data_IF_001253738349
#
_entry.id   IF_001253738349
#
_cell.length_a   1.000
_cell.length_b   1.000
_cell.length_c   1.000
_cell.angle_alpha   90.00
_cell.angle_beta   90.00
_cell.angle_gamma   90.00
#
_symmetry.space_group_name_H-M   'P 1'
#
loop_
_entity.id
_entity.type
_entity.pdbx_description
1 polymer ?
#
# COMPACT_ATOMS: atom_id res chain seq x y z
N UNK A 1 -2.97 -34.38 -15.69
CA UNK A 1 -2.86 -33.12 -15.95
C UNK A 1 -1.69 -32.07 -14.61
N UNK A 2 -0.93 -32.11 -14.63
CA UNK A 2 0.27 -31.52 -12.82
C UNK A 2 -0.59 -31.08 -12.79
N UNK A 3 -0.61 -31.19 -11.25
CA UNK A 3 -1.30 -29.94 -9.94
C UNK A 3 -0.79 -28.93 -9.82
N UNK A 4 -1.50 -28.09 -10.07
CA UNK A 4 -0.89 -26.90 -10.27
C UNK A 4 -0.46 -26.73 -8.36
N UNK A 5 0.49 -26.83 -7.89
CA UNK A 5 1.07 -27.12 -6.19
C UNK A 5 1.35 -25.06 -6.29
N UNK A 6 1.08 -24.97 -4.89
CA UNK A 6 1.07 -23.53 -4.29
C UNK A 6 2.59 -23.53 -4.27
N UNK A 7 2.79 -22.07 -4.39
CA UNK A 7 4.23 -21.75 -4.15
C UNK A 7 4.72 -21.57 -2.77
N UNK A 8 5.61 -22.15 -2.19
CA UNK A 8 5.96 -22.19 -0.68
C UNK A 8 6.04 -20.74 -0.41
N UNK A 9 6.57 -19.67 -0.77
CA UNK A 9 6.66 -18.14 -0.27
C UNK A 9 4.93 -17.87 -0.14
N UNK A 10 4.08 -17.79 -1.31
CA UNK A 10 2.94 -17.27 -1.48
C UNK A 10 2.43 -18.08 -0.10
N UNK A 11 2.17 -19.42 0.20
CA UNK A 11 1.66 -19.71 1.27
C UNK A 11 2.74 -19.83 2.24
N UNK A 12 3.53 -18.96 2.71
CA UNK A 12 4.14 -18.29 4.20
C UNK A 12 3.76 -17.05 4.20
N UNK A 13 3.81 -16.08 3.02
CA UNK A 13 2.77 -15.09 3.12
C UNK A 13 1.22 -15.21 3.70
N UNK A 14 0.73 -16.14 3.13
CA UNK A 14 -0.29 -16.20 3.69
C UNK A 14 -1.05 -16.87 4.61
N UNK A 15 -0.08 -17.68 5.56
CA UNK A 15 -0.07 -18.12 6.87
C UNK A 15 0.67 -16.49 7.72
N UNK A 16 0.71 -15.48 7.72
CA UNK A 16 1.18 -14.68 8.18
C UNK A 16 0.24 -13.32 8.25
N UNK A 17 -0.62 -13.47 6.83
CA UNK A 17 -1.54 -12.54 6.52
C UNK A 17 -2.47 -12.98 7.44
N UNK A 18 -2.67 -14.68 7.61
CA UNK A 18 -3.90 -15.23 8.63
C UNK A 18 -3.54 -14.75 10.37
N UNK A 19 -2.39 -14.68 10.22
CA UNK A 19 -1.69 -14.28 11.80
C UNK A 19 -2.38 -12.79 11.79
N UNK A 20 -2.01 -12.31 10.99
CA UNK A 20 -2.28 -11.11 11.22
C UNK A 20 -3.80 -10.68 11.65
N UNK A 21 -4.69 -11.31 10.79
CA UNK A 21 -6.21 -11.22 11.10
C UNK A 21 -6.55 -12.03 12.41
N UNK A 22 -5.95 -12.85 12.99
CA UNK A 22 -6.17 -13.46 14.23
C UNK A 22 -5.52 -12.22 15.27
N UNK A 23 -4.66 -12.21 15.31
CA UNK A 23 -3.76 -11.58 16.71
C UNK A 23 -4.77 -9.53 16.66
N UNK A 24 -4.74 -9.06 15.19
CA UNK A 24 -5.23 -7.94 15.16
C UNK A 24 -6.38 -7.39 14.81
N UNK A 25 -7.29 -8.41 15.22
CA UNK A 25 -8.61 -8.19 14.44
C UNK A 25 -9.25 -6.84 14.52
N UNK A 26 -9.20 -5.98 15.76
CA UNK A 26 -9.70 -4.90 16.23
C UNK A 26 -9.18 -3.45 14.93
N UNK A 27 -8.07 -4.12 14.28
CA UNK A 27 -7.31 -2.99 13.60
C UNK A 27 -7.39 -3.21 12.04
N UNK A 28 -8.23 -4.11 11.69
CA UNK A 28 -8.75 -4.54 10.72
C UNK A 28 -10.48 -4.21 10.28
N UNK A 29 -10.20 -4.10 8.74
CA UNK A 29 -12.13 -3.63 8.10
C UNK A 29 -12.89 -4.78 9.06
N UNK A 30 -13.99 -4.29 9.42
CA UNK A 30 -15.36 -5.29 9.99
C UNK A 30 -15.61 -5.91 8.50
N UNK A 31 -15.50 -6.95 8.01
CA UNK A 31 -15.90 -7.21 6.52
C UNK A 31 -15.85 -8.84 7.02
N UNK A 32 -15.69 -10.02 5.90
CA UNK A 32 -15.16 -10.95 5.44
C UNK A 32 -13.92 -11.35 5.33
N UNK A 33 -13.59 -12.56 5.77
CA UNK A 33 -12.20 -13.10 5.75
C UNK A 33 -11.26 -12.45 4.52
N UNK A 34 -12.67 -13.40 3.32
CA UNK A 34 -11.15 -12.85 1.65
C UNK A 34 -11.05 -11.37 1.38
N UNK A 35 -11.73 -10.42 2.33
CA UNK A 35 -11.52 -8.82 2.13
C UNK A 35 -10.79 -7.99 3.72
N UNK A 36 -10.40 -8.83 4.39
CA UNK A 36 -9.65 -8.90 5.52
C UNK A 36 -8.05 -9.44 4.81
N UNK A 37 -7.97 -9.73 4.32
CA UNK A 37 -6.67 -10.72 4.07
C UNK A 37 -5.91 -9.98 2.91
N UNK A 38 -6.56 -8.89 2.07
CA UNK A 38 -5.64 -8.13 1.44
C UNK A 38 -5.30 -6.37 2.11
N UNK A 39 -6.06 -6.13 2.95
CA UNK A 39 -5.86 -5.21 4.62
C UNK A 39 -4.77 -5.45 5.19
N UNK A 40 -5.03 -6.75 5.51
CA UNK A 40 -3.89 -7.59 6.51
C UNK A 40 -2.28 -7.72 5.66
N UNK A 41 -2.22 -8.20 4.23
CA UNK A 41 -1.02 -8.19 3.53
C UNK A 41 -0.55 -6.47 2.93
N UNK A 42 -1.51 -5.64 3.24
CA UNK A 42 -1.21 -4.41 3.07
C UNK A 42 -0.23 -3.72 4.37
N UNK A 43 -1.11 -3.80 5.66
CA UNK A 43 -0.12 -4.03 7.29
C UNK A 43 1.30 -5.18 7.09
N UNK A 44 1.34 -6.21 6.49
CA UNK A 44 2.84 -7.12 6.67
C UNK A 44 3.72 -6.32 5.80
N UNK A 45 3.56 -5.57 4.38
CA UNK A 45 4.05 -4.67 3.44
C UNK A 45 4.48 -3.62 3.96
N UNK A 46 3.70 -3.11 4.78
CA UNK A 46 4.13 -1.58 5.24
C UNK A 46 5.15 -2.10 6.62
N UNK A 47 4.54 -2.72 7.09
CA UNK A 47 5.67 -3.53 8.61
C UNK A 47 6.96 -3.38 8.39
N UNK A 48 7.30 -4.62 7.03
CA UNK A 48 8.34 -4.92 6.64
C UNK A 48 9.08 -3.70 6.06
N UNK A 49 8.53 -2.88 5.00
CA UNK A 49 9.06 -1.99 4.29
C UNK A 49 9.57 -0.75 5.52
N UNK A 50 8.92 -0.61 6.32
CA UNK A 50 9.20 0.72 7.28
C UNK A 50 10.05 0.23 8.89
N UNK A 51 9.88 -1.23 9.03
CA UNK A 51 10.68 -1.72 9.98
C UNK A 51 10.06 -1.42 11.31
N UNK A 52 8.56 -1.01 11.40
CA UNK A 52 7.54 -1.16 12.42
C UNK A 52 6.74 -2.11 12.70
N UNK A 53 5.96 -2.16 13.71
CA UNK A 53 4.88 -2.78 14.31
C UNK A 53 3.84 -3.04 13.54
N UNK A 54 2.95 -3.93 13.41
CA UNK A 54 1.55 -3.89 12.73
C UNK A 54 0.51 -2.90 13.08
N UNK A 55 0.67 -2.66 14.41
CA UNK A 55 -0.15 -1.61 15.02
C UNK A 55 0.41 -0.14 14.60
N UNK A 56 1.55 0.22 14.13
CA UNK A 56 2.60 1.47 13.47
C UNK A 56 1.79 1.35 12.19
N UNK A 57 1.77 0.14 11.07
CA UNK A 57 2.00 -0.31 10.20
C UNK A 57 -0.33 0.05 9.37
N UNK A 58 -0.72 -0.19 10.74
CA UNK A 58 -2.18 0.01 10.62
C UNK A 58 -2.45 1.88 10.52
N UNK A 59 -1.60 2.15 11.29
CA UNK A 59 -2.06 3.69 11.31
C UNK A 59 -1.71 4.25 9.85
N UNK A 60 -0.70 4.02 9.43
CA UNK A 60 -0.18 4.55 7.72
C UNK A 60 -1.13 3.77 6.75
N UNK A 61 -2.30 2.87 6.67
CA UNK A 61 -2.87 2.15 6.43
C UNK A 61 -4.00 2.98 5.93
N UNK A 62 -4.71 3.22 4.32
CA UNK A 62 -5.68 4.19 4.33
C UNK A 62 -7.03 3.68 3.95
N UNK A 63 -7.14 1.91 3.85
CA UNK A 63 -8.44 1.85 3.58
C UNK A 63 -8.96 1.94 2.03
N UNK A 64 -8.08 2.11 1.09
CA UNK A 64 -8.38 2.15 -0.12
C UNK A 64 -9.92 1.88 -0.93
N UNK A 65 -10.45 2.27 0.33
CA UNK A 65 -12.14 2.22 -0.65
C UNK A 65 -12.65 3.41 -1.29
N UNK A 66 -12.03 4.07 -1.61
CA UNK A 66 -12.23 5.63 -2.57
C UNK A 66 -10.55 5.52 -2.99
N UNK A 67 -10.40 5.47 -4.46
CA UNK A 67 -9.34 4.65 -4.94
C UNK A 67 -8.55 5.95 -6.20
N UNK A 68 -7.96 6.11 -4.93
CA UNK A 68 -6.77 6.91 -5.60
C UNK A 68 -5.75 5.80 -5.71
N UNK A 69 -5.59 5.00 -5.41
CA UNK A 69 -4.61 4.02 -6.02
C UNK A 69 -3.50 3.96 -5.35
N UNK A 70 -3.75 4.42 -3.44
CA UNK A 70 -2.78 4.18 -2.23
C UNK A 70 -3.53 3.65 -0.98
N UNK A 71 -2.68 2.76 -0.78
CA UNK A 71 -3.11 1.60 0.22
C UNK A 71 -2.51 1.85 1.28
N UNK A 72 -1.49 2.88 1.39
CA UNK A 72 -0.93 2.85 2.52
C UNK A 72 0.12 4.71 2.29
N UNK A 73 -0.07 5.47 3.28
CA UNK A 73 0.96 7.19 2.56
C UNK A 73 1.77 6.92 4.05
N UNK A 74 2.91 7.55 4.27
CA UNK A 74 3.83 8.03 4.87
C UNK A 74 4.27 9.10 4.63
N UNK A 75 4.42 9.82 5.51
CA UNK A 75 5.47 11.25 5.47
C UNK A 75 6.46 11.42 6.28
N UNK A 76 7.30 11.30 5.77
CA UNK A 76 9.04 10.95 6.83
C UNK A 76 8.97 13.10 7.08
N UNK A 77 10.45 12.73 7.66
CA UNK A 77 10.62 13.93 8.96
C UNK A 77 11.08 14.80 7.93
N UNK A 78 11.06 16.48 7.92
CA UNK A 78 11.50 17.31 7.45
C UNK A 78 13.27 17.10 7.90
N UNK A 79 14.31 16.81 6.61
CA UNK A 79 16.15 16.68 6.98
C UNK A 79 16.63 17.43 5.85
N UNK A 80 17.17 18.19 6.42
CA UNK A 80 17.94 19.07 5.05
C UNK A 80 17.00 19.49 4.10
N UNK A 81 16.22 20.03 4.68
CA UNK A 81 14.98 20.96 3.13
C UNK A 81 14.44 19.91 2.55
N UNK A 82 14.69 18.72 2.61
CA UNK A 82 13.97 17.51 1.93
C UNK A 82 12.73 17.06 3.01
N UNK A 83 11.68 15.90 2.24
CA UNK A 83 10.94 14.79 2.80
C UNK A 83 10.82 13.83 2.08
N UNK A 84 10.52 12.53 2.27
CA UNK A 84 10.08 11.48 1.61
C UNK A 84 8.50 11.29 2.13
N UNK A 85 7.84 11.09 1.01
CA UNK A 85 6.35 10.59 0.87
C UNK A 85 6.14 9.41 0.03
N UNK A 86 6.32 7.99 1.16
CA UNK A 86 5.91 7.12 0.60
C UNK A 86 4.88 6.14 0.51
N UNK A 87 4.67 6.00 -0.50
CA UNK A 87 3.24 5.43 -1.08
C UNK A 87 3.42 3.79 -1.40
N UNK A 88 2.41 3.22 -0.78
CA UNK A 88 2.35 1.61 -0.82
C UNK A 88 0.92 1.68 -1.73
N UNK A 89 1.14 0.28 -2.60
CA UNK A 89 -0.05 -0.23 -3.36
C UNK A 89 0.22 -1.27 -3.43
N UNK A 90 -0.81 -2.42 -2.82
CA UNK A 90 -1.00 -3.54 -2.49
C UNK A 90 -1.74 -4.65 -3.66
N UNK A 91 -1.48 -5.88 -4.14
CA UNK A 91 -2.17 -6.52 -4.90
C UNK A 91 -1.72 -8.31 -4.07
N UNK A 92 -3.32 -8.96 -3.59
CA UNK A 92 -3.02 -9.95 -2.98
C UNK A 92 -4.22 -10.91 -3.41
N UNK A 93 -3.38 -12.03 -4.28
CA UNK A 93 -4.41 -12.91 -4.79
C UNK A 93 -4.61 -13.82 -3.44
N UNK A 94 -6.22 -14.04 -3.23
CA UNK A 94 -6.98 -14.63 -2.03
C UNK A 94 -6.75 -16.23 -2.62
N UNK A 95 -7.28 -16.19 -3.52
CA UNK A 95 -7.55 -17.96 -4.39
C UNK A 95 -6.33 -18.25 -4.92
N UNK A 96 -5.66 -17.76 -5.12
CA UNK A 96 -4.25 -17.99 -6.02
C UNK A 96 -2.65 -17.81 -5.60
N UNK A 97 -2.10 -19.01 -4.61
CA UNK A 97 -1.24 -18.96 -4.29
C UNK A 97 0.04 -19.70 -4.89
N UNK A 98 -0.34 -19.78 -6.13
CA UNK A 98 0.78 -20.31 -6.78
C UNK A 98 2.12 -19.66 -7.12
N UNK A 99 1.63 -18.00 -6.69
CA UNK A 99 2.77 -16.96 -6.50
C UNK A 99 3.43 -16.35 -7.92
N UNK A 100 2.67 -16.67 -9.14
CA UNK A 100 3.01 -16.66 -10.74
C UNK A 100 2.44 -15.25 -11.54
N UNK A 101 1.12 -14.12 -10.34
CA UNK A 101 0.73 -13.40 -10.69
C UNK A 101 2.07 -12.30 -10.66
N UNK A 102 1.50 -11.40 -11.91
CA UNK A 102 2.61 -10.11 -11.60
C UNK A 102 1.41 -9.05 -11.23
N UNK A 103 2.33 -7.95 -10.69
CA UNK A 103 1.45 -6.74 -10.56
C UNK A 103 0.61 -6.01 -11.50
N UNK A 104 -0.84 -5.64 -11.29
CA UNK A 104 -1.36 -5.03 -12.97
C UNK A 104 -1.29 -3.70 -13.24
N UNK A 105 -1.02 -3.73 -14.35
CA UNK A 105 -0.11 -2.04 -14.92
C UNK A 105 -1.24 -1.15 -14.92
N UNK A 106 -2.47 -1.15 -14.69
CA UNK A 106 -3.00 -0.43 -14.75
C UNK A 106 -3.30 0.24 -13.57
N UNK A 107 -2.93 -0.62 -12.49
CA UNK A 107 -2.51 -0.29 -10.78
C UNK A 107 -1.29 0.62 -10.61
N UNK A 108 -0.62 0.33 -11.63
CA UNK A 108 0.81 1.33 -11.46
C UNK A 108 0.53 2.58 -12.19
N UNK A 109 -0.26 2.74 -13.13
CA UNK A 109 -0.41 3.73 -13.97
C UNK A 109 -1.55 4.29 -13.07
N UNK A 110 -2.36 4.30 -11.91
CA UNK A 110 -3.22 4.71 -11.28
C UNK A 110 -2.42 5.51 -9.87
N UNK A 111 -1.85 4.64 -9.23
CA UNK A 111 -0.25 5.08 -8.25
C UNK A 111 0.74 6.06 -8.99
N UNK A 112 0.74 6.08 -10.17
CA UNK A 112 1.94 6.95 -10.37
C UNK A 112 0.86 8.19 -11.02
N UNK A 113 -0.75 8.54 -11.15
CA UNK A 113 -1.46 9.67 -11.49
C UNK A 113 -2.06 10.47 -10.46
N UNK A 114 -1.76 9.32 -9.22
CA UNK A 114 -2.04 9.67 -7.59
C UNK A 114 -1.26 10.86 -7.33
N UNK A 115 0.35 10.37 -7.70
CA UNK A 115 1.69 11.10 -7.56
C UNK A 115 1.76 12.68 -7.48
N UNK A 116 0.95 12.59 -9.03
CA UNK A 116 1.03 13.72 -9.57
C UNK A 116 0.05 14.82 -8.90
N UNK A 117 -1.21 14.04 -7.97
CA UNK A 117 -2.10 14.80 -7.85
C UNK A 117 -2.12 15.46 -6.27
N UNK A 118 -0.87 14.71 -5.74
CA UNK A 118 -0.70 14.83 -4.56
C UNK A 118 -0.20 16.31 -4.56
N UNK A 119 0.09 16.32 -5.47
CA UNK A 119 1.94 17.99 -5.84
C UNK A 119 1.17 18.70 -6.59
N UNK A 120 0.11 18.59 -6.97
CA UNK A 120 -0.23 19.74 -7.82
C UNK A 120 -1.71 20.51 -7.02
N UNK A 121 -1.63 21.38 -6.44
CA UNK A 121 -2.60 22.31 -5.85
C UNK A 121 -3.83 22.40 -6.21
N UNK A 122 -4.05 22.24 -7.85
CA UNK A 122 -5.02 22.90 -8.49
C UNK A 122 -5.98 21.77 -8.75
N UNK A 123 -5.63 20.31 -8.59
CA UNK A 123 -6.15 19.32 -8.75
C UNK A 123 -7.07 18.81 -7.41
N UNK A 124 -8.21 18.65 -7.36
CA UNK A 124 -8.49 18.04 -6.27
C UNK A 124 -8.65 16.32 -6.84
N UNK A 125 -8.16 15.78 -5.50
CA UNK A 125 -9.08 14.15 -5.29
C UNK A 125 -9.81 13.69 -4.65
N UNK A 126 -10.56 13.29 -5.26
CA UNK A 126 -11.72 12.75 -4.32
C UNK A 126 -11.23 11.58 -3.78
N UNK A 127 -10.57 11.65 -2.26
CA UNK A 127 -10.29 10.92 -1.63
C UNK A 127 -10.91 10.71 -0.14
N UNK A 128 -10.66 9.56 0.70
CA UNK A 128 -11.26 9.03 1.37
C UNK A 128 -10.55 10.12 2.93
N UNK A 129 -11.65 9.79 4.00
CA UNK A 129 -11.26 11.35 5.23
C UNK A 129 -10.02 10.94 5.51
N UNK A 130 -9.02 9.60 5.83
CA UNK A 130 -8.19 9.62 6.17
C UNK A 130 -7.07 10.06 5.44
N UNK A 131 -6.60 10.10 4.09
CA UNK A 131 -5.65 10.29 3.24
C UNK A 131 -6.34 12.08 3.45
N UNK A 132 -7.06 12.64 3.24
CA UNK A 132 -7.06 14.29 2.49
C UNK A 132 -6.38 15.19 3.83
N UNK A 133 -6.15 15.17 5.32
CA UNK A 133 -5.04 15.37 6.35
C UNK A 133 -3.35 15.34 5.54
N UNK A 134 -3.36 13.89 5.17
CA UNK A 134 -1.89 14.18 4.64
C UNK A 134 -1.46 14.71 3.47
N UNK A 135 -2.98 14.78 2.67
CA UNK A 135 -2.34 15.20 1.01
C UNK A 135 -1.58 17.25 1.84
N UNK A 136 -2.91 17.16 2.68
CA UNK A 136 -3.03 18.97 3.21
C UNK A 136 -1.53 19.09 3.95
N UNK A 137 -0.57 18.07 4.53
CA UNK A 137 -0.08 18.56 5.40
C UNK A 137 1.30 18.09 3.84
N UNK A 138 1.62 17.34 3.04
CA UNK A 138 2.19 17.28 1.93
C UNK A 138 2.19 19.11 0.81
N UNK A 139 1.18 19.11 0.93
CA UNK A 139 0.94 20.60 0.08
C UNK A 139 1.25 21.66 0.94
N UNK A 140 1.25 21.51 2.14
CA UNK A 140 1.74 22.50 3.26
C UNK A 140 3.27 22.37 3.20
N UNK A 141 4.11 21.51 3.18
CA UNK A 141 5.42 21.21 3.46
C UNK A 141 5.92 22.06 2.18
N UNK A 142 5.08 21.32 0.78
CA UNK A 142 5.94 22.41 -0.54
C UNK A 142 6.01 23.84 -0.77
N UNK A 143 4.47 23.79 -0.15
CA UNK A 143 4.45 25.77 0.02
C UNK A 143 5.45 26.28 0.77
N UNK A 144 5.77 25.60 2.07
CA UNK A 144 6.71 26.06 2.82
C UNK A 144 8.41 25.79 2.24
N UNK A 145 8.26 25.32 1.06
CA UNK A 145 9.80 25.12 0.31
C UNK A 145 10.71 23.74 0.29
N UNK A 146 9.88 23.05 1.14
CA UNK A 146 10.59 21.38 1.13
C UNK A 146 10.43 20.77 -0.24
N UNK A 147 11.72 20.11 -0.45
CA UNK A 147 11.58 19.59 -1.50
C UNK A 147 11.28 17.72 -0.98
N UNK A 148 10.19 17.31 -2.10
CA UNK A 148 9.28 15.67 -1.24
C UNK A 148 10.33 14.81 -2.35
N UNK A 149 10.73 14.23 -1.77
CA UNK A 149 11.23 12.62 -2.61
C UNK A 149 10.09 11.73 -2.25
N UNK A 150 9.75 11.03 -3.48
CA UNK A 150 8.45 10.39 -3.77
C UNK A 150 9.08 8.62 -3.48
N UNK A 151 8.48 7.59 -2.83
CA UNK A 151 9.08 6.60 -2.85
C UNK A 151 7.62 5.64 -2.84
N UNK A 152 7.62 5.08 -4.13
CA UNK A 152 6.23 4.25 -4.06
C UNK A 152 6.92 2.54 -4.28
N UNK A 153 6.28 1.99 -2.85
CA UNK A 153 6.62 0.53 -2.76
C UNK A 153 4.99 -0.55 -3.50
N UNK A 154 5.16 -1.12 -4.19
CA UNK A 154 4.38 -1.97 -5.02
C UNK A 154 4.79 -3.29 -4.28
N UNK A 155 3.75 -3.82 -4.05
CA UNK A 155 3.43 -5.24 -3.03
C UNK A 155 2.70 -6.34 -3.98
N UNK A 156 2.73 -7.29 -4.09
CA UNK A 156 1.96 -8.80 -4.19
C UNK A 156 2.84 -9.95 -3.54
N UNK A 157 1.42 -10.94 -3.61
CA UNK A 157 1.59 -12.37 -3.58
C UNK A 157 2.31 -13.51 -4.80
N UNK A 158 2.68 -12.32 -5.92
CA UNK A 158 3.37 -13.07 -6.69
C UNK A 158 4.37 -12.92 -7.21
N UNK A 159 4.96 -12.83 -8.65
CA UNK A 159 6.34 -12.09 -9.13
C UNK A 159 6.58 -10.85 -8.62
N UNK A 160 8.00 -10.42 -8.99
CA UNK A 160 8.48 -9.27 -8.71
C UNK A 160 7.62 -7.95 -10.14
N UNK A 161 6.88 -6.89 -9.79
CA UNK A 161 6.47 -6.55 -10.77
C UNK A 161 7.50 -6.07 -11.93
N UNK A 162 6.93 -6.56 -12.96
CA UNK A 162 7.78 -6.32 -14.56
C UNK A 162 6.93 -5.57 -15.23
N UNK A 163 7.37 -4.61 -15.66
CA UNK A 163 6.28 -4.10 -17.01
C UNK A 163 6.51 -4.61 -18.08
N UNK A 164 5.33 -4.39 -18.90
CA UNK A 164 5.09 -5.43 -20.27
C UNK A 164 5.74 -4.64 -21.30
N UNK A 165 6.64 -4.90 -21.94
CA UNK A 165 7.04 -4.24 -23.33
C UNK A 165 5.85 -4.26 -23.99
#
# INVERSE_FOLDING_TARGET
MAEETNNINASIIDQRVLGIIQDYQTLLPKCDINKQKPAAFVMLCISTSMDCTIEAASELFTDGGQDAGVDGLHIGEVEDGEFTVTIFQAKYSVNDLRGVSNFPENAVQKAVNTVQVLFDPAKSIDVNSKIRPMIEEIRSLVRDGYIPNVRMILCNNGIKWKSEA
#
